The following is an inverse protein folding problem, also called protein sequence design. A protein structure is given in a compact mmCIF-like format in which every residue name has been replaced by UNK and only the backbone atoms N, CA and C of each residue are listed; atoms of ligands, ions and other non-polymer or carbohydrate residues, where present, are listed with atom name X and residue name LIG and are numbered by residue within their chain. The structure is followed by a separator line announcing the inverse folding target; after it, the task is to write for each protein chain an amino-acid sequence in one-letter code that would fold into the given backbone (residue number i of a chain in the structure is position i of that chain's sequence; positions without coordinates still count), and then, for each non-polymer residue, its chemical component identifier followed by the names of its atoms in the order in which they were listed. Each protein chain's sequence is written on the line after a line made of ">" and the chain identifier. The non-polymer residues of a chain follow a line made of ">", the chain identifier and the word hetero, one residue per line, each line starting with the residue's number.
data_IF_733963723914
#
_entry.id   IF_733963723914
#
_cell.length_a   1.000
_cell.length_b   1.000
_cell.length_c   1.000
_cell.angle_alpha   90.00
_cell.angle_beta   90.00
_cell.angle_gamma   90.00
#
_symmetry.space_group_name_H-M   'P 1'
#
loop_
_entity.id
_entity.type
_entity.pdbx_description
1 polymer ?
#
# COMPACT_ATOMS: atom_id res chain seq x y z
N UNK A 1 -1.94 8.28 -5.48
CA UNK A 1 -2.32 6.48 -5.60
C UNK A 1 -2.68 6.20 -3.75
N UNK A 2 -3.11 5.60 -3.86
CA UNK A 2 -3.83 4.97 -2.65
C UNK A 2 -4.03 3.27 -3.23
N UNK A 3 -3.78 2.34 -2.46
CA UNK A 3 -3.79 1.16 -2.90
C UNK A 3 -4.36 0.23 -1.71
N UNK A 4 -5.37 -0.12 -1.98
CA UNK A 4 -5.97 -0.66 -1.08
C UNK A 4 -6.68 -2.56 -1.13
N UNK A 5 -6.41 -3.56 -0.30
CA UNK A 5 -6.48 -4.85 -0.59
C UNK A 5 -7.92 -5.29 0.66
N UNK A 6 -8.96 -5.62 0.46
CA UNK A 6 -9.42 -6.40 1.13
C UNK A 6 -9.69 -8.31 0.68
N UNK A 7 -9.07 -8.99 1.81
CA UNK A 7 -8.83 -10.49 1.64
C UNK A 7 -10.48 -11.50 1.73
N UNK A 8 -10.26 -12.30 0.85
CA UNK A 8 -11.83 -12.74 1.15
C UNK A 8 -11.67 -13.90 2.41
N UNK A 9 -12.31 -13.33 3.30
CA UNK A 9 -12.52 -14.72 5.04
C UNK A 9 -13.67 -15.61 4.00
N UNK A 10 -13.50 -16.91 4.99
CA UNK A 10 -14.24 -18.30 4.49
C UNK A 10 -15.29 -17.94 3.75
N UNK A 11 -16.32 -17.12 3.86
CA UNK A 11 -17.56 -17.05 3.22
C UNK A 11 -17.74 -16.02 2.59
N UNK A 12 -16.67 -14.70 2.34
CA UNK A 12 -16.81 -13.19 1.43
C UNK A 12 -16.02 -12.99 0.42
N UNK A 13 -16.47 -12.39 -0.42
CA UNK A 13 -15.16 -12.05 -1.83
C UNK A 13 -14.49 -10.90 -1.40
N UNK A 14 -12.90 -11.27 -1.95
CA UNK A 14 -12.41 -9.54 -1.36
C UNK A 14 -12.28 -9.06 -2.56
N UNK A 15 -11.51 -8.26 -2.54
CA UNK A 15 -10.70 -7.00 -3.82
C UNK A 15 -9.57 -6.59 -3.32
N UNK A 16 -9.01 -5.81 -4.64
CA UNK A 16 -8.08 -5.18 -4.71
C UNK A 16 -8.39 -3.68 -5.21
N UNK A 17 -8.26 -2.49 -4.52
CA UNK A 17 -8.37 -1.85 -5.03
C UNK A 17 -7.30 -0.84 -5.62
N UNK A 18 -7.34 0.75 -6.25
CA UNK A 18 -6.52 1.41 -6.74
C UNK A 18 -7.50 2.98 -6.89
N UNK A 19 -7.10 3.71 -6.14
CA UNK A 19 -7.83 5.05 -6.59
C UNK A 19 -6.23 6.24 -6.62
N UNK A 20 -6.53 6.71 -7.68
CA UNK A 20 -6.61 7.83 -8.12
C UNK A 20 -6.98 9.04 -7.40
N UNK A 21 -6.16 9.78 -6.82
CA UNK A 21 -6.71 11.05 -6.08
C UNK A 21 -6.41 12.34 -6.86
N UNK A 22 -5.96 12.17 -8.23
CA UNK A 22 -6.39 13.44 -9.43
C UNK A 22 -7.54 13.22 -9.88
N UNK A 23 -7.97 12.32 -10.48
CA UNK A 23 -9.38 12.25 -10.57
C UNK A 23 -10.36 11.80 -9.85
N UNK A 24 -10.21 11.21 -8.79
CA UNK A 24 -10.88 10.54 -7.70
C UNK A 24 -11.47 9.11 -8.10
N UNK A 25 -10.91 8.44 -9.27
CA UNK A 25 -11.27 7.41 -9.81
C UNK A 25 -10.79 5.90 -9.18
N UNK A 26 -11.44 5.17 -9.24
CA UNK A 26 -11.10 3.98 -8.30
C UNK A 26 -11.20 3.07 -9.59
N UNK A 27 -10.27 1.45 -9.78
CA UNK A 27 -10.44 0.74 -10.09
C UNK A 27 -10.32 -0.57 -9.09
N UNK A 28 -11.25 -1.44 -9.47
CA UNK A 28 -11.66 -2.73 -8.70
C UNK A 28 -11.35 -4.16 -9.55
N UNK A 29 -10.49 -5.10 -8.62
CA UNK A 29 -10.32 -6.42 -9.39
C UNK A 29 -10.49 -7.38 -7.92
N UNK A 30 -11.83 -8.06 -8.75
CA UNK A 30 -12.44 -8.54 -7.90
C UNK A 30 -11.55 -9.91 -7.02
N UNK A 31 -11.25 -10.61 -5.92
CA UNK A 31 -10.40 -11.56 -5.53
C UNK A 31 -11.19 -12.53 -4.94
N UNK A 32 -11.97 -13.85 -5.49
CA UNK A 32 -12.72 -15.06 -5.43
C UNK A 32 -12.36 -15.60 -3.79
N UNK A 33 -13.63 -15.80 -3.64
CA UNK A 33 -13.90 -16.49 -2.06
C UNK A 33 -12.97 -17.49 -2.03
N UNK A 34 -12.04 -17.97 -3.00
CA UNK A 34 -11.37 -19.21 -2.81
C UNK A 34 -9.93 -19.47 -3.37
N UNK A 35 -9.13 -18.18 -4.27
CA UNK A 35 -8.16 -18.17 -4.19
C UNK A 35 -7.13 -17.71 -3.11
N UNK A 36 -6.48 -19.27 -3.33
CA UNK A 36 -5.58 -19.30 -1.92
C UNK A 36 -4.38 -18.56 -2.81
N UNK A 37 -4.11 -18.37 -3.53
CA UNK A 37 -2.96 -17.92 -4.62
C UNK A 37 -2.91 -15.97 -4.74
N UNK A 38 -3.52 -15.74 -4.12
CA UNK A 38 -4.10 -14.18 -4.73
C UNK A 38 -2.59 -13.71 -4.01
N UNK A 39 -2.23 -13.11 -4.29
CA UNK A 39 -0.53 -12.11 -4.77
C UNK A 39 -0.63 -11.01 -3.24
N UNK A 40 -0.55 -11.08 -1.93
CA UNK A 40 -0.81 -9.81 -1.33
C UNK A 40 0.06 -8.69 -1.25
N UNK A 41 1.29 -9.21 -1.82
CA UNK A 41 2.13 -7.94 -2.12
C UNK A 41 1.87 -7.46 -3.21
N UNK A 42 0.81 -7.75 -4.08
CA UNK A 42 0.43 -7.42 -5.57
C UNK A 42 0.38 -5.80 -6.00
N UNK A 43 0.26 -4.92 -4.94
CA UNK A 43 0.16 -3.65 -4.73
C UNK A 43 1.94 -2.52 -4.49
N UNK A 44 2.26 -3.94 -3.41
CA UNK A 44 3.84 -2.97 -3.56
C UNK A 44 4.68 -3.47 -4.81
N UNK A 45 4.67 -4.67 -5.48
CA UNK A 45 4.85 -5.34 -6.76
C UNK A 45 4.43 -3.92 -8.08
N UNK A 46 3.48 -3.85 -7.93
CA UNK A 46 2.69 -2.78 -8.82
C UNK A 46 3.19 -1.07 -8.41
N UNK A 47 3.35 -0.67 -7.25
CA UNK A 47 3.72 0.17 -6.80
C UNK A 47 5.49 0.43 -7.46
N UNK A 48 6.42 -0.40 -7.17
CA UNK A 48 7.91 -0.53 -7.58
C UNK A 48 8.15 -0.65 -8.76
N UNK A 49 6.85 -1.22 -10.01
CA UNK A 49 7.03 -1.22 -10.81
C UNK A 49 6.86 0.20 -11.81
N UNK A 50 5.59 0.78 -11.45
CA UNK A 50 5.95 2.57 -11.78
C UNK A 50 6.67 3.38 -11.66
N UNK A 51 7.33 3.17 -9.98
CA UNK A 51 7.70 4.00 -9.31
C UNK A 51 9.71 3.81 -9.76
N UNK A 52 9.72 2.87 -10.85
CA UNK A 52 11.26 2.17 -11.36
C UNK A 52 12.18 1.79 -10.31
N UNK A 53 11.38 0.91 -9.35
CA UNK A 53 12.63 0.49 -7.67
C UNK A 53 11.92 -0.71 -7.40
N UNK A 54 12.77 -1.51 -8.35
CA UNK A 54 12.40 -3.22 -8.55
C UNK A 54 12.92 -3.82 -7.06
N UNK A 55 14.05 -2.92 -6.49
CA UNK A 55 14.85 -3.40 -4.94
C UNK A 55 13.28 -3.10 -3.85
N UNK A 56 12.77 -2.53 -4.30
CA UNK A 56 11.46 -2.29 -3.16
C UNK A 56 10.00 -2.93 -3.22
N UNK A 57 10.28 -3.64 -4.25
CA UNK A 57 8.94 -5.34 -4.73
C UNK A 57 8.86 -5.89 -3.46
N UNK A 58 9.69 -6.78 -2.81
CA UNK A 58 9.60 -7.41 -1.45
C UNK A 58 9.96 -6.34 -0.21
N UNK A 59 8.79 -7.08 0.49
CA UNK A 59 8.74 -5.89 2.15
C UNK A 59 9.97 -6.21 2.57
N UNK A 60 10.70 -8.02 2.49
CA UNK A 60 11.66 -7.94 3.07
C UNK A 60 13.11 -7.31 3.08
N UNK A 61 12.86 -6.38 2.08
CA UNK A 61 14.13 -5.67 1.21
C UNK A 61 14.16 -3.81 1.47
N UNK A 62 12.90 -3.82 2.30
CA UNK A 62 12.69 -2.69 2.49
C UNK A 62 12.77 -2.17 4.20
N UNK A 63 13.83 -3.08 4.87
CA UNK A 63 13.71 -3.08 5.91
C UNK A 63 14.81 -1.82 5.85
N UNK A 64 14.28 -1.20 7.59
CA UNK A 64 15.46 -0.03 7.53
C UNK A 64 15.70 -0.01 9.05
N UNK A 65 17.26 0.57 9.39
CA UNK A 65 17.82 0.71 10.47
C UNK A 65 16.78 1.79 12.05
N UNK A 66 16.38 1.23 12.50
CA UNK A 66 15.57 1.90 13.68
C UNK A 66 15.92 3.10 13.92
N UNK A 67 17.02 3.74 13.92
CA UNK A 67 17.26 4.97 13.85
C UNK A 67 17.03 5.95 12.70
N UNK A 68 17.29 5.53 12.06
CA UNK A 68 16.71 5.85 10.38
C UNK A 68 15.39 5.85 10.40
N UNK A 69 14.35 4.80 11.00
CA UNK A 69 12.67 5.01 11.08
C UNK A 69 12.36 6.24 11.72
N UNK A 70 13.15 5.89 12.82
CA UNK A 70 12.76 7.70 13.44
C UNK A 70 13.00 8.79 13.26
N UNK A 71 14.06 9.06 12.63
CA UNK A 71 14.18 10.48 11.94
C UNK A 71 13.55 10.78 10.59
N UNK A 72 12.71 9.59 9.88
CA UNK A 72 11.80 9.67 8.69
C UNK A 72 10.47 9.67 9.40
N UNK A 73 10.26 9.39 10.43
CA UNK A 73 9.21 9.40 11.40
C UNK A 73 9.06 11.01 11.64
N UNK A 74 9.91 11.46 12.21
CA UNK A 74 9.88 12.70 12.59
C UNK A 74 9.91 13.85 11.86
N UNK A 75 10.55 13.41 10.68
CA UNK A 75 10.63 14.50 9.46
C UNK A 75 9.03 14.72 8.98
N UNK A 76 8.50 13.12 9.35
CA UNK A 76 6.88 13.25 8.21
C UNK A 76 6.01 14.03 8.74
N UNK A 77 5.59 13.50 10.65
CA UNK A 77 5.29 14.01 11.53
C UNK A 77 5.59 15.70 11.28
N UNK A 78 6.67 16.31 10.95
CA UNK A 78 6.69 17.77 11.21
C UNK A 78 6.32 18.37 9.55
N UNK A 79 6.34 17.80 8.43
CA UNK A 79 5.78 18.01 7.47
C UNK A 79 4.36 17.87 7.81
N UNK A 80 4.14 17.23 8.28
CA UNK A 80 2.29 16.70 7.76
C UNK A 80 1.43 17.71 9.07
N UNK A 81 2.33 18.25 9.97
CA UNK A 81 1.78 19.13 11.02
C UNK A 81 0.60 19.98 10.58
N UNK A 82 0.76 20.79 9.58
CA UNK A 82 -0.34 21.88 8.80
C UNK A 82 -1.46 21.27 8.39
N UNK A 83 -1.41 20.04 8.27
CA UNK A 83 -2.34 18.89 7.78
C UNK A 83 -2.81 18.59 8.38
N UNK A 84 -2.72 18.00 9.42
CA UNK A 84 -2.90 16.73 10.72
C UNK A 84 -4.34 18.08 10.88
N UNK A 85 -5.35 17.48 11.04
CA UNK A 85 -6.89 17.95 11.75
C UNK A 85 -6.92 17.00 12.89
N UNK A 86 -6.14 15.70 13.41
CA UNK A 86 -6.86 14.91 14.45
C UNK A 86 -5.91 15.02 15.55
N UNK A 87 -5.03 15.80 15.50
CA UNK A 87 -4.17 16.91 16.78
C UNK A 87 -5.05 17.46 17.53
#
# INVERSE_FOLDING_TARGET
>A
LTIECSYPEAQQAGYFAITDPGSGSNLFVPIPKRKKDFNLQLGRKLAAAILDVPERESWKQCVVPEDKEADERDRFIAAFASHDFTR
#
